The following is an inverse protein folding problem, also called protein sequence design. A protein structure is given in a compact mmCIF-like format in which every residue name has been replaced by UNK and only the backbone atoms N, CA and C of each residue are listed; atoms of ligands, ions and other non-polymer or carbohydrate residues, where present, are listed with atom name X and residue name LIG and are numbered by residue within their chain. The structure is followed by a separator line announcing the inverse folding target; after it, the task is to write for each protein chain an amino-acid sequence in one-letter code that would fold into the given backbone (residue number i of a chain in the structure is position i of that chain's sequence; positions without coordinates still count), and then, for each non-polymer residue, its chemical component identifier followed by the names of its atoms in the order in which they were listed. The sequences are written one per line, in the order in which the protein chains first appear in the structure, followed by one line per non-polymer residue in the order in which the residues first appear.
data_IF_206803325272
#
_entry.id   IF_206803325272
#
_cell.length_a   1.000
_cell.length_b   1.000
_cell.length_c   1.000
_cell.angle_alpha   90.00
_cell.angle_beta   90.00
_cell.angle_gamma   90.00
#
_symmetry.space_group_name_H-M   'P 1'
#
loop_
_entity.id
_entity.type
_entity.pdbx_description
1 polymer ?
#
# COMPACT_ATOMS: atom_id res chain seq x y z
N UNK A 1 -9.80 24.26 -20.97
CA UNK A 1 -10.79 23.26 -20.22
C UNK A 1 -9.55 22.82 -18.85
N UNK A 2 -10.44 23.21 -17.41
CA UNK A 2 -8.72 23.26 -16.51
C UNK A 2 -9.06 20.90 -16.14
N UNK A 3 -8.23 20.68 -15.52
CA UNK A 3 -7.78 19.49 -15.82
C UNK A 3 -8.23 18.33 -15.06
N UNK A 4 -9.17 19.78 -13.54
CA UNK A 4 -10.58 18.75 -12.65
C UNK A 4 -11.28 18.13 -13.82
N UNK A 5 -12.05 19.38 -14.40
CA UNK A 5 -13.05 19.23 -15.21
C UNK A 5 -12.68 18.41 -16.39
N UNK A 6 -11.86 18.06 -16.80
CA UNK A 6 -11.34 16.95 -17.82
C UNK A 6 -11.36 15.45 -17.02
N UNK A 7 -10.52 15.94 -16.06
CA UNK A 7 -10.74 14.57 -15.07
C UNK A 7 -11.95 13.70 -14.80
N UNK A 8 -12.77 15.01 -14.69
CA UNK A 8 -14.42 14.31 -14.03
C UNK A 8 -15.09 14.27 -15.42
N UNK A 9 -15.32 14.86 -16.41
CA UNK A 9 -15.77 14.96 -17.70
C UNK A 9 -15.43 13.22 -18.53
N UNK A 10 -13.96 12.87 -18.48
CA UNK A 10 -13.75 12.10 -18.79
C UNK A 10 -13.60 10.69 -18.09
N UNK A 11 -13.25 11.05 -17.19
CA UNK A 11 -13.53 10.00 -16.25
C UNK A 11 -12.07 9.48 -15.82
N UNK A 12 -11.04 10.38 -15.82
CA UNK A 12 -9.81 10.51 -15.98
C UNK A 12 -9.24 10.32 -14.40
N UNK A 13 -8.19 9.49 -14.42
CA UNK A 13 -7.28 9.46 -12.56
C UNK A 13 -6.21 10.94 -12.87
N UNK A 14 -5.94 11.61 -11.91
CA UNK A 14 -5.14 12.32 -11.54
C UNK A 14 -4.40 11.34 -11.19
N UNK A 15 -2.56 12.46 -11.22
CA UNK A 15 -1.81 11.79 -10.57
C UNK A 15 -0.52 12.92 -9.92
N UNK A 16 -0.11 12.59 -8.59
CA UNK A 16 0.72 13.91 -8.03
C UNK A 16 1.76 12.78 -7.16
N UNK A 17 2.79 13.18 -7.32
CA UNK A 17 4.02 12.65 -5.99
C UNK A 17 3.44 11.30 -6.24
N UNK A 18 3.37 10.53 -6.92
CA UNK A 18 3.44 8.91 -7.26
C UNK A 18 1.39 8.12 -7.02
N UNK A 19 0.81 9.11 -6.13
CA UNK A 19 -0.23 9.22 -5.53
C UNK A 19 -1.17 9.21 -6.54
N UNK A 20 -2.09 8.40 -7.60
CA UNK A 20 -3.39 8.43 -7.66
C UNK A 20 -4.57 9.33 -7.19
N UNK A 21 -5.38 9.66 -7.89
CA UNK A 21 -6.85 9.84 -7.31
C UNK A 21 -7.77 10.13 -8.38
N UNK A 22 -8.89 9.96 -7.73
CA UNK A 22 -10.05 9.93 -8.41
C UNK A 22 -10.93 11.36 -8.40
N UNK A 23 -11.95 11.92 -9.55
CA UNK A 23 -12.26 13.43 -8.99
C UNK A 23 -13.95 12.99 -9.29
N UNK A 24 -14.19 13.48 -8.08
CA UNK A 24 -15.78 12.90 -8.05
C UNK A 24 -16.86 14.54 -7.69
N UNK A 25 -17.93 14.18 -8.15
CA UNK A 25 -18.93 15.13 -7.48
C UNK A 25 -19.49 15.02 -6.11
N UNK A 26 -19.28 15.40 -5.12
CA UNK A 26 -19.91 14.96 -3.87
C UNK A 26 -20.57 16.38 -3.26
N UNK A 27 -22.00 16.39 -3.34
CA UNK A 27 -22.63 17.63 -2.29
C UNK A 27 -22.33 18.68 -3.24
N UNK A 28 -21.94 18.29 -4.49
CA UNK A 28 -22.26 20.12 -5.55
C UNK A 28 -20.82 20.27 -5.91
N UNK A 29 -19.93 19.66 -5.01
CA UNK A 29 -18.35 20.15 -5.50
C UNK A 29 -17.62 18.96 -6.07
N UNK A 30 -16.48 19.70 -6.55
CA UNK A 30 -15.46 19.04 -6.90
C UNK A 30 -14.58 18.13 -5.70
N UNK A 31 -14.42 17.06 -5.50
CA UNK A 31 -13.09 16.51 -4.77
C UNK A 31 -12.84 15.16 -5.50
N UNK A 32 -11.25 15.61 -5.07
CA UNK A 32 -10.42 14.32 -4.97
C UNK A 32 -10.08 13.67 -3.98
N UNK A 33 -10.11 12.19 -4.20
CA UNK A 33 -10.35 11.16 -3.55
C UNK A 33 -9.16 10.41 -3.91
N UNK A 34 -8.17 9.94 -3.06
CA UNK A 34 -7.25 9.22 -3.38
C UNK A 34 -7.24 7.99 -3.65
N UNK A 35 -6.80 6.99 -4.17
CA UNK A 35 -7.18 5.82 -4.69
C UNK A 35 -6.75 5.15 -3.94
N UNK A 36 -7.05 4.14 -3.40
CA UNK A 36 -6.69 3.08 -2.14
C UNK A 36 -7.04 3.95 -0.70
N UNK A 37 -7.81 5.36 -0.22
CA UNK A 37 -8.33 5.62 0.53
C UNK A 37 -7.47 6.58 1.03
N UNK A 38 -7.92 7.30 2.34
CA UNK A 38 -7.15 8.61 2.70
C UNK A 38 -7.74 10.03 2.64
N UNK A 39 -7.39 11.07 2.98
CA UNK A 39 -7.93 12.12 3.18
C UNK A 39 -8.75 12.73 1.90
N UNK A 40 -10.27 12.76 1.55
CA UNK A 40 -10.75 13.55 0.82
C UNK A 40 -11.28 14.53 0.32
N UNK A 41 -10.34 15.57 -0.52
CA UNK A 41 -10.31 17.16 -0.72
C UNK A 41 -10.64 17.66 -1.45
N UNK A 42 -11.70 19.17 -1.04
CA UNK A 42 -12.50 19.68 -1.78
C UNK A 42 -11.30 20.73 -2.74
N UNK A 43 -11.90 20.76 -4.25
CA UNK A 43 -10.75 21.22 -4.73
C UNK A 43 -11.66 23.02 -4.50
N UNK A 44 -11.13 23.52 -3.87
CA UNK A 44 -12.10 25.09 -3.53
C UNK A 44 -11.03 25.97 -3.95
N UNK A 45 -9.53 26.24 -4.25
CA UNK A 45 -8.27 26.73 -4.50
C UNK A 45 -7.56 26.91 -4.92
N UNK A 46 -6.72 27.31 -6.04
CA UNK A 46 -5.71 27.34 -6.82
C UNK A 46 -4.54 26.21 -6.14
N UNK A 47 -4.19 26.63 -4.89
CA UNK A 47 -3.06 25.65 -4.37
C UNK A 47 -3.37 24.13 -4.16
N UNK A 48 -4.85 23.59 -3.84
CA UNK A 48 -5.22 22.34 -4.16
C UNK A 48 -4.91 22.06 -5.59
N UNK A 49 -4.80 22.59 -6.61
CA UNK A 49 -4.38 22.22 -8.34
C UNK A 49 -2.81 22.51 -8.24
N UNK A 50 -2.11 22.91 -7.84
CA UNK A 50 -0.83 22.73 -8.40
C UNK A 50 -0.35 21.20 -7.95
N UNK A 51 0.36 20.60 -8.87
CA UNK A 51 1.11 19.54 -8.81
C UNK A 51 0.18 18.27 -9.74
N UNK A 52 -0.56 18.41 -10.06
CA UNK A 52 -1.45 17.69 -10.70
C UNK A 52 -1.75 17.23 -12.12
N UNK A 53 -1.60 16.26 -12.11
CA UNK A 53 -1.26 15.97 -13.81
C UNK A 53 -2.25 14.51 -13.73
N UNK A 54 -2.97 14.84 -15.47
CA UNK A 54 -4.03 13.51 -15.66
C UNK A 54 -2.63 12.16 -15.79
N UNK A 55 -3.45 11.43 -15.65
CA UNK A 55 -2.59 10.20 -15.19
C UNK A 55 -2.69 9.88 -16.74
N UNK A 56 -1.77 9.52 -17.70
CA UNK A 56 -1.71 8.80 -18.92
C UNK A 56 -2.26 7.62 -19.05
N UNK A 57 -2.43 6.51 -18.21
CA UNK A 57 -2.60 5.30 -17.77
C UNK A 57 -3.43 4.77 -16.61
N UNK A 58 -3.90 3.92 -16.43
CA UNK A 58 -4.41 3.90 -14.90
C UNK A 58 -3.29 3.89 -14.37
N UNK A 59 -3.56 2.78 -13.22
CA UNK A 59 -3.01 2.52 -11.93
C UNK A 59 -1.66 1.49 -12.51
N UNK A 60 -0.62 1.86 -12.34
CA UNK A 60 0.34 0.73 -12.65
C UNK A 60 -0.19 -0.74 -12.17
N UNK A 61 0.46 -2.07 -12.92
CA UNK A 61 0.02 -2.93 -13.04
C UNK A 61 1.26 -4.02 -12.32
N UNK A 62 2.16 -3.39 -11.90
CA UNK A 62 3.50 -4.12 -12.03
C UNK A 62 4.41 -3.32 -10.56
N UNK A 63 4.99 -4.45 -9.87
CA UNK A 63 5.69 -3.95 -8.50
C UNK A 63 7.07 -3.52 -9.15
N UNK A 64 6.77 -3.16 -8.38
CA UNK A 64 8.20 -2.17 -8.14
C UNK A 64 8.87 -2.55 -6.73
N UNK A 65 10.60 -2.56 -6.68
CA UNK A 65 11.24 -2.63 -5.62
C UNK A 65 11.05 -1.51 -4.98
N UNK A 66 11.32 -1.20 -3.26
CA UNK A 66 11.46 -0.39 -2.72
C UNK A 66 11.90 -0.69 -1.30
N UNK A 67 12.15 0.50 0.03
CA UNK A 67 12.09 -0.27 1.17
C UNK A 67 11.02 0.37 2.20
N UNK A 68 10.86 -0.34 2.86
CA UNK A 68 9.25 -0.76 3.85
C UNK A 68 9.59 -0.28 5.05
N UNK A 69 8.80 0.55 5.83
CA UNK A 69 8.93 0.58 7.09
C UNK A 69 7.48 0.68 8.09
N UNK A 70 7.34 -0.25 9.18
CA UNK A 70 6.28 -0.43 9.69
C UNK A 70 6.27 0.74 10.62
N UNK A 71 4.63 1.86 10.60
CA UNK A 71 5.09 3.09 11.18
C UNK A 71 5.75 4.02 11.14
N UNK A 72 6.39 4.03 10.26
CA UNK A 72 7.97 5.11 9.81
C UNK A 72 8.91 4.68 10.71
N UNK A 73 9.10 3.96 11.92
CA UNK A 73 10.44 3.11 12.33
C UNK A 73 11.41 2.72 11.41
N UNK A 74 12.37 3.57 11.18
CA UNK A 74 13.79 3.17 10.36
C UNK A 74 14.31 2.21 11.17
N UNK A 75 14.02 1.38 12.25
CA UNK A 75 14.47 0.28 12.68
C UNK A 75 13.91 -1.37 12.46
N UNK A 76 12.84 -0.78 11.73
CA UNK A 76 11.63 -1.61 11.14
C UNK A 76 11.53 -1.41 9.34
N UNK A 77 12.96 -1.35 9.06
CA UNK A 77 12.78 -1.05 7.67
C UNK A 77 13.58 -2.45 6.96
N UNK A 78 12.47 -3.16 5.81
CA UNK A 78 12.48 -4.02 4.86
C UNK A 78 12.40 -3.75 3.47
N UNK A 79 13.34 -4.46 3.08
CA UNK A 79 13.15 -4.41 1.21
C UNK A 79 11.92 -5.33 1.09
N UNK A 80 10.93 -4.71 -0.35
CA UNK A 80 9.71 -5.74 -0.30
C UNK A 80 9.55 -5.13 -1.91
N UNK A 81 8.18 -5.09 -2.15
CA UNK A 81 7.89 -4.54 -3.56
C UNK A 81 6.46 -4.10 -3.34
N UNK A 82 5.97 -3.01 -3.82
CA UNK A 82 4.82 -2.50 -4.35
C UNK A 82 4.53 -2.36 -5.74
N UNK A 83 3.39 -2.15 -6.09
CA UNK A 83 2.76 -1.63 -7.06
C UNK A 83 2.48 0.03 -6.98
N UNK A 84 2.83 1.04 -7.44
CA UNK A 84 2.94 2.11 -7.28
C UNK A 84 1.65 2.90 -7.54
N UNK A 85 1.11 4.00 -6.10
CA UNK A 85 -0.39 3.83 -6.28
C UNK A 85 -1.48 2.98 -5.89
N UNK A 86 -1.06 1.93 -5.42
CA UNK A 86 -2.14 0.16 -5.30
C UNK A 86 -1.76 0.49 -3.87
N UNK A 87 -2.78 1.39 -2.88
CA UNK A 87 -2.43 2.02 -1.62
C UNK A 87 -3.61 1.24 -1.04
N UNK A 88 -3.48 1.14 0.50
CA UNK A 88 -4.63 0.59 1.41
C UNK A 88 -4.31 2.02 2.29
N UNK A 89 -5.96 3.03 2.96
CA UNK A 89 -5.96 3.36 3.31
C UNK A 89 -4.48 4.90 3.20
N UNK A 90 -4.22 5.05 2.15
CA UNK A 90 -3.00 5.94 1.91
C UNK A 90 -1.90 5.95 2.13
N UNK A 91 -1.63 4.37 2.68
CA UNK A 91 -0.28 3.43 2.71
C UNK A 91 0.28 2.57 1.68
N UNK A 92 1.27 2.33 1.54
CA UNK A 92 2.03 1.42 0.88
C UNK A 92 1.20 -0.02 0.86
N UNK A 93 1.25 -1.07 -0.32
CA UNK A 93 0.62 -2.19 0.25
C UNK A 93 1.86 -3.45 -0.52
N UNK A 94 3.06 -3.33 0.20
CA UNK A 94 4.21 -4.01 -0.06
C UNK A 94 3.80 -5.39 0.37
N UNK A 95 4.77 -6.45 -0.82
CA UNK A 95 4.57 -7.54 -0.36
C UNK A 95 6.10 -8.00 -0.34
N UNK A 96 6.81 -9.00 -0.25
CA UNK A 96 8.01 -9.32 0.09
C UNK A 96 8.37 -11.18 0.54
N UNK A 97 9.20 -10.86 -0.06
CA UNK A 97 10.07 -12.26 -0.77
C UNK A 97 9.95 -13.09 0.84
N UNK A 98 9.94 -14.57 0.62
CA UNK A 98 8.96 -15.66 1.96
C UNK A 98 10.49 -15.02 3.16
N UNK A 99 11.64 -14.95 2.37
CA UNK A 99 12.89 -14.70 3.65
C UNK A 99 13.13 -13.42 4.51
N UNK A 100 12.32 -12.44 3.54
CA UNK A 100 12.39 -11.40 4.39
C UNK A 100 10.91 -11.39 5.13
N UNK A 101 9.97 -11.65 4.97
CA UNK A 101 8.88 -11.87 5.51
C UNK A 101 9.28 -12.61 6.46
N UNK A 102 10.35 -13.82 6.35
CA UNK A 102 10.40 -14.03 8.04
C UNK A 102 11.47 -13.57 9.09
N UNK A 103 12.24 -12.21 8.66
CA UNK A 103 12.75 -11.37 9.05
C UNK A 103 11.88 -10.46 9.49
N UNK A 104 10.69 -10.36 9.30
CA UNK A 104 10.10 -9.37 9.77
C UNK A 104 8.82 -9.75 11.37
N UNK A 105 8.73 -11.21 10.43
CA UNK A 105 8.19 -12.06 11.56
C UNK A 105 8.58 -12.16 12.95
N UNK A 106 10.23 -12.72 12.63
CA UNK A 106 11.14 -12.23 14.05
C UNK A 106 10.98 -11.09 14.48
N UNK A 107 11.15 -9.87 14.01
CA UNK A 107 11.55 -8.39 14.71
C UNK A 107 9.80 -8.34 14.93
N UNK A 108 8.62 -8.60 14.71
CA UNK A 108 7.59 -8.61 15.48
C UNK A 108 7.52 -9.33 16.59
N UNK A 109 8.39 -10.35 16.56
CA UNK A 109 7.83 -11.32 17.90
C UNK A 109 9.05 -10.74 18.88
N UNK A 110 9.91 -10.15 17.97
CA UNK A 110 11.24 -9.46 19.46
C UNK A 110 10.91 -7.70 19.87
N UNK A 111 10.30 -7.04 18.87
CA UNK A 111 9.77 -5.82 19.28
C UNK A 111 8.26 -5.85 20.00
N UNK A 112 7.84 -6.37 19.47
CA UNK A 112 6.07 -6.35 19.46
C UNK A 112 5.58 -7.31 20.08
N UNK A 113 6.21 -8.36 20.52
CA UNK A 113 5.61 -9.48 20.95
C UNK A 113 4.84 -9.65 22.36
N UNK A 114 4.12 -8.47 22.92
CA UNK A 114 3.68 -8.13 23.83
C UNK A 114 2.07 -8.20 23.23
N UNK A 115 2.15 -7.87 21.64
CA UNK A 115 0.85 -7.78 21.21
C UNK A 115 0.91 -8.52 20.09
N UNK A 116 1.81 -8.92 19.72
CA UNK A 116 2.01 -9.96 18.43
C UNK A 116 2.40 -11.32 18.82
N UNK A 117 2.24 -12.74 18.06
CA UNK A 117 3.00 -13.70 17.77
C UNK A 117 2.91 -14.09 16.56
N UNK A 118 3.86 -13.82 15.66
CA UNK A 118 4.35 -14.67 14.17
C UNK A 118 4.84 -15.48 13.98
N UNK A 119 4.29 -16.74 13.15
CA UNK A 119 4.85 -18.03 13.16
C UNK A 119 5.01 -18.33 11.24
N UNK A 120 5.92 -18.86 11.16
CA UNK A 120 5.87 -19.79 9.87
C UNK A 120 5.47 -21.37 9.95
N UNK A 121 4.61 -21.16 8.51
CA UNK A 121 4.20 -22.53 8.74
C UNK A 121 4.64 -23.28 7.26
N UNK A 122 5.71 -23.81 7.44
CA UNK A 122 6.50 -23.89 6.32
C UNK A 122 5.91 -25.79 5.63
N UNK A 123 4.99 -26.23 6.26
CA UNK A 123 4.05 -27.31 5.22
C UNK A 123 2.88 -26.81 4.31
N UNK A 124 2.05 -25.32 4.93
CA UNK A 124 1.31 -24.80 4.33
C UNK A 124 1.44 -23.84 3.59
N UNK A 125 2.94 -23.38 3.36
CA UNK A 125 3.58 -21.99 3.17
C UNK A 125 2.65 -20.80 3.42
N UNK A 126 2.63 -20.72 4.61
CA UNK A 126 2.21 -19.40 5.28
C UNK A 126 2.71 -18.85 6.78
N UNK A 127 2.40 -17.60 6.68
CA UNK A 127 2.57 -17.43 8.24
C UNK A 127 1.15 -17.36 8.69
N UNK A 128 1.29 -17.15 10.05
CA UNK A 128 0.24 -16.78 10.65
C UNK A 128 0.54 -15.63 12.21
N UNK A 129 -0.07 -15.20 12.04
CA UNK A 129 -0.10 -13.53 12.90
C UNK A 129 -1.02 -13.55 14.06
N UNK A 130 -1.13 -14.11 15.14
CA UNK A 130 -1.76 -13.55 16.46
C UNK A 130 -1.62 -12.50 17.12
N UNK A 131 -3.11 -12.26 17.25
CA UNK A 131 -3.11 -11.17 18.10
C UNK A 131 -3.05 -11.12 19.64
N UNK A 132 -2.41 -10.76 20.65
CA UNK A 132 -2.33 -11.70 21.71
C UNK A 132 -3.65 -11.25 22.84
N UNK A 133 -4.06 -9.92 22.24
CA UNK A 133 -5.15 -8.72 23.06
C UNK A 133 -6.55 -9.02 22.54
N UNK A 134 -6.73 -9.87 21.24
CA UNK A 134 -8.17 -9.77 20.43
C UNK A 134 -8.39 -11.24 20.69
N UNK A 135 -7.20 -11.92 20.84
CA UNK A 135 -7.44 -13.35 20.15
C UNK A 135 -7.83 -13.97 18.43
N UNK A 136 -7.27 -12.77 17.40
CA UNK A 136 -7.42 -13.25 16.57
C UNK A 136 -6.14 -13.36 16.24
N UNK A 137 -6.03 -14.40 14.58
CA UNK A 137 -5.14 -14.94 14.00
C UNK A 137 -5.51 -14.65 12.65
N UNK A 138 -4.44 -13.57 12.16
CA UNK A 138 -4.60 -14.09 10.50
C UNK A 138 -3.30 -14.70 9.78
N UNK A 139 -3.99 -15.23 9.15
CA UNK A 139 -3.31 -16.23 7.76
C UNK A 139 -2.53 -15.27 6.67
N UNK A 140 -1.31 -15.41 6.10
CA UNK A 140 -0.99 -14.91 5.26
C UNK A 140 0.16 -16.07 4.38
N UNK A 141 -0.62 -15.80 3.45
CA UNK A 141 -0.17 -17.14 2.14
C UNK A 141 0.81 -16.50 1.11
N UNK A 142 1.48 -17.80 1.05
CA UNK A 142 2.31 -17.25 -0.07
C UNK A 142 1.67 -17.28 -1.80
N UNK A 143 2.60 -16.33 -2.25
CA UNK A 143 2.00 -16.33 -3.55
C UNK A 143 3.36 -15.72 -4.92
N UNK A 144 2.89 -16.13 -6.21
CA UNK A 144 4.17 -15.39 -6.90
C UNK A 144 3.98 -14.30 -7.85
N UNK A 145 4.60 -13.63 -7.66
CA UNK A 145 4.39 -12.32 -8.52
C UNK A 145 5.61 -12.28 -9.77
N UNK A 146 5.69 -11.56 -10.49
CA UNK A 146 6.90 -11.27 -11.59
C UNK A 146 6.79 -10.29 -11.68
N UNK A 147 8.49 -9.77 -11.17
CA UNK A 147 9.38 -8.26 -11.33
C UNK A 147 10.43 -9.13 -12.40
N UNK A 148 10.61 -7.59 -13.12
CA UNK A 148 11.83 -7.75 -14.48
C UNK A 148 11.87 -9.14 -15.05
N UNK A 149 10.32 -10.11 -15.07
CA UNK A 149 10.54 -11.31 -16.18
C UNK A 149 11.22 -12.34 -14.91
N UNK A 150 11.24 -12.18 -13.52
CA UNK A 150 11.58 -13.02 -12.60
C UNK A 150 10.60 -13.59 -11.78
N UNK A 151 10.03 -14.61 -11.74
CA UNK A 151 8.96 -15.36 -11.07
C UNK A 151 9.82 -15.19 -8.93
N UNK A 152 9.03 -14.41 -8.17
CA UNK A 152 9.12 -13.92 -7.01
C UNK A 152 7.98 -14.68 -6.21
N UNK A 153 8.56 -15.72 -4.76
CA UNK A 153 7.55 -16.42 -4.16
C UNK A 153 7.92 -15.08 -2.81
N UNK A 154 6.15 -14.61 -2.59
CA UNK A 154 6.37 -13.57 -1.90
C UNK A 154 5.03 -13.83 -1.42
N UNK A 155 5.18 -13.11 0.53
CA UNK A 155 3.79 -12.87 1.35
C UNK A 155 3.41 -11.29 1.36
N UNK A 156 1.86 -11.32 1.45
CA UNK A 156 1.59 -9.89 1.49
C UNK A 156 1.21 -9.97 3.37
N UNK A 157 2.38 -9.27 4.05
CA UNK A 157 2.78 -9.43 5.55
C UNK A 157 1.70 -8.24 5.84
N UNK A 158 0.67 -8.27 6.65
CA UNK A 158 -0.55 -7.51 7.10
C UNK A 158 -0.42 -6.00 6.24
N UNK A 159 -0.19 -6.57 4.42
CA UNK A 159 -0.40 -5.02 3.83
C UNK A 159 -1.52 -4.15 3.86
N UNK A 160 -2.62 -4.48 4.31
CA UNK A 160 -3.96 -3.80 4.32
C UNK A 160 -4.36 -4.21 5.87
N UNK A 161 -3.37 -4.02 6.88
CA UNK A 161 -3.96 -4.09 8.40
C UNK A 161 -2.87 -3.37 8.54
N UNK A 162 -1.67 -2.83 8.23
CA UNK A 162 -0.55 -2.06 8.88
C UNK A 162 -0.31 -0.78 7.89
N UNK A 163 0.07 0.23 8.55
CA UNK A 163 1.13 1.34 7.79
C UNK A 163 2.04 0.96 7.24
N UNK A 164 2.49 0.64 6.10
CA UNK A 164 3.69 0.65 5.30
C UNK A 164 3.86 2.29 4.42
N UNK A 165 5.29 2.69 4.63
CA UNK A 165 5.85 3.54 4.18
C UNK A 165 7.11 3.35 3.24
N UNK A 166 7.55 3.59 2.18
CA UNK A 166 8.19 3.51 1.58
C UNK A 166 9.09 4.71 1.64
N UNK A 167 10.81 4.37 2.18
CA UNK A 167 11.45 5.55 2.58
C UNK A 167 12.63 5.91 1.29
#
# INVERSE_FOLDING_TARGET
MDIFDKALTESKLLVKDGVYYEVRLQDGHACIFPVGGGIVTRVCNLKVREGFQIADSGIPKTYKKGFFTIDNDPNLTFEGYAIPGDLWNGFDKPVFEVQVASSIAEAVNEELGDYYHCERDNENNRFTLKELEGDYTHEMNDFEIEVDGKKLVVVSFMTSNWCWEEV
#
